data_IF_451065376010
#
_entry.id   IF_451065376010
#
_cell.length_a   1.000
_cell.length_b   1.000
_cell.length_c   1.000
_cell.angle_alpha   90.00
_cell.angle_beta   90.00
_cell.angle_gamma   90.00
#
_symmetry.space_group_name_H-M   'P 1'
#
loop_
_entity.id
_entity.type
_entity.pdbx_description
1 polymer ?
2 branched ?
3 water ?
#
# COMPACT_ATOMS: atom_id res chain seq x y z
N UNK A 1 7.48 8.79 14.36
CA UNK A 1 8.28 8.75 13.10
C UNK A 1 7.36 9.01 11.90
N UNK A 2 7.14 10.28 11.59
CA UNK A 2 6.29 10.68 10.47
C UNK A 2 6.70 9.96 9.19
N UNK A 3 7.24 9.18 11.46
CA UNK A 3 7.45 8.74 10.06
C UNK A 3 6.41 7.68 9.69
N UNK A 4 5.82 7.06 10.70
CA UNK A 4 4.81 6.03 10.49
C UNK A 4 3.49 6.65 10.04
N UNK A 5 2.68 5.88 9.33
CA UNK A 5 1.39 6.38 8.88
C UNK A 5 0.46 5.23 8.49
N UNK A 6 -0.81 5.56 8.35
CA UNK A 6 -1.81 4.58 7.95
C UNK A 6 -2.17 4.88 6.50
N UNK A 7 -2.42 3.82 5.73
CA UNK A 7 -2.78 3.93 4.32
C UNK A 7 -4.31 3.87 4.25
N UNK A 8 -4.91 4.99 3.86
CA UNK A 8 -6.37 5.13 3.85
C UNK A 8 -7.06 5.25 2.49
N UNK A 9 -8.20 4.58 2.35
CA UNK A 9 -9.00 4.67 1.13
C UNK A 9 -10.28 5.41 1.51
N UNK A 10 -10.44 6.61 0.97
CA UNK A 10 -11.60 7.45 1.26
C UNK A 10 -12.96 6.81 0.95
N UNK A 11 -13.10 6.20 -0.22
CA UNK A 11 -14.37 5.60 -0.60
C UNK A 11 -14.88 4.53 0.37
N UNK A 12 -14.00 3.63 0.80
CA UNK A 12 -14.38 2.57 1.73
C UNK A 12 -14.27 3.01 3.19
N UNK A 13 -13.53 4.09 3.43
CA UNK A 13 -13.29 4.59 4.78
C UNK A 13 -12.64 3.46 5.58
N UNK A 14 -11.62 2.85 4.99
CA UNK A 14 -10.88 1.76 5.63
C UNK A 14 -9.38 1.94 5.42
N UNK A 15 -8.60 1.28 6.28
CA UNK A 15 -7.14 1.37 6.21
C UNK A 15 -6.50 0.01 5.95
N UNK A 16 -5.31 0.02 5.36
CA UNK A 16 -4.58 -1.21 5.06
C UNK A 16 -4.20 -1.87 6.38
N UNK A 17 -4.33 -3.19 6.45
CA UNK A 17 -4.04 -3.92 7.67
C UNK A 17 -3.22 -5.18 7.39
N UNK A 18 -1.99 -5.22 7.90
CA UNK A 18 -1.11 -6.36 7.70
C UNK A 18 -1.45 -7.46 8.70
N UNK A 19 -1.80 -8.64 8.18
CA UNK A 19 -2.16 -9.77 9.03
C UNK A 19 -1.03 -10.79 9.14
N UNK A 20 -0.26 -10.93 8.07
CA UNK A 20 0.87 -11.86 8.06
C UNK A 20 1.69 -11.59 6.82
N UNK A 21 2.83 -12.26 6.70
CA UNK A 21 3.68 -12.08 5.53
C UNK A 21 2.91 -12.38 4.23
N UNK A 22 1.92 -13.27 4.30
CA UNK A 22 1.15 -13.61 3.10
C UNK A 22 -0.27 -13.05 3.10
N UNK A 23 -0.55 -12.11 4.00
CA UNK A 23 -1.89 -11.56 4.08
C UNK A 23 -1.93 -10.10 4.50
N UNK A 24 -2.37 -9.25 3.58
CA UNK A 24 -2.49 -7.82 3.85
C UNK A 24 -3.89 -7.45 3.38
N UNK A 25 -4.74 -7.11 4.34
CA UNK A 25 -6.12 -6.76 4.04
C UNK A 25 -6.42 -5.33 4.46
N UNK A 26 -7.64 -5.09 4.91
CA UNK A 26 -8.04 -3.77 5.37
C UNK A 26 -8.84 -3.91 6.65
N UNK A 27 -9.01 -2.80 7.36
CA UNK A 27 -9.78 -2.82 8.60
C UNK A 27 -10.21 -1.41 8.94
N UNK A 28 -11.11 -1.28 9.91
CA UNK A 28 -11.54 0.03 10.35
C UNK A 28 -10.25 0.69 10.84
N UNK A 29 -10.02 1.93 10.44
CA UNK A 29 -8.79 2.62 10.82
C UNK A 29 -8.60 2.83 12.31
N UNK A 30 -7.42 2.46 12.80
CA UNK A 30 -7.06 2.60 14.20
C UNK A 30 -5.57 2.96 14.22
N UNK A 31 -5.25 4.23 14.51
CA UNK A 31 -3.85 4.68 14.55
C UNK A 31 -3.01 4.07 15.66
N UNK A 32 -3.65 3.30 16.54
CA UNK A 32 -2.96 2.64 17.64
C UNK A 32 -2.63 1.20 17.30
N UNK A 33 -3.15 0.72 16.17
CA UNK A 33 -2.90 -0.65 15.75
C UNK A 33 -1.59 -0.77 14.99
N UNK A 34 -0.62 -1.43 15.60
CA UNK A 34 0.68 -1.61 14.96
C UNK A 34 0.56 -2.22 13.56
N UNK A 35 -0.37 -3.16 13.40
CA UNK A 35 -0.57 -3.83 12.12
C UNK A 35 -0.99 -2.89 10.99
N UNK A 36 -1.50 -1.71 11.34
CA UNK A 36 -1.94 -0.74 10.34
C UNK A 36 -0.89 0.33 10.05
N UNK A 37 0.23 0.27 10.76
CA UNK A 37 1.29 1.25 10.60
C UNK A 37 2.31 0.87 9.54
N UNK A 38 2.64 1.83 8.68
CA UNK A 38 3.63 1.62 7.63
C UNK A 38 4.57 2.81 7.58
N UNK A 39 5.68 2.65 6.87
CA UNK A 39 6.65 3.72 6.73
C UNK A 39 7.53 3.49 5.51
N UNK A 40 7.86 4.58 4.81
CA UNK A 40 8.73 4.47 3.66
C UNK A 40 10.13 4.19 4.21
N UNK A 41 10.86 3.31 3.55
CA UNK A 41 12.21 2.98 3.99
C UNK A 41 13.21 3.30 2.89
N UNK A 42 12.71 3.92 1.83
CA UNK A 42 13.52 4.32 0.69
C UNK A 42 12.63 5.14 -0.23
N UNK A 43 13.16 5.55 -1.38
CA UNK A 43 12.40 6.33 -2.34
C UNK A 43 11.27 5.54 -3.00
N UNK A 44 11.29 4.22 -2.85
CA UNK A 44 10.26 3.41 -3.51
C UNK A 44 9.65 2.27 -2.69
N UNK A 45 10.13 2.05 -1.48
CA UNK A 45 9.62 0.96 -0.66
C UNK A 45 8.88 1.37 0.60
N UNK A 46 7.80 0.65 0.89
CA UNK A 46 7.00 0.89 2.08
C UNK A 46 7.06 -0.36 2.94
N UNK A 47 7.50 -0.18 4.18
CA UNK A 47 7.62 -1.30 5.11
C UNK A 47 6.52 -1.33 6.16
N UNK A 48 6.06 -2.53 6.47
CA UNK A 48 5.05 -2.72 7.50
C UNK A 48 5.81 -2.59 8.82
N UNK A 49 5.32 -1.74 9.72
CA UNK A 49 5.97 -1.55 11.01
C UNK A 49 5.88 -2.82 11.86
N UNK A 50 4.71 -3.46 11.84
CA UNK A 50 4.49 -4.67 12.62
C UNK A 50 5.35 -5.86 12.21
N UNK A 51 5.59 -6.03 10.92
CA UNK A 51 6.37 -7.17 10.45
C UNK A 51 7.79 -6.89 9.98
N UNK A 52 8.14 -5.63 9.80
CA UNK A 52 9.47 -5.27 9.33
C UNK A 52 9.72 -5.97 8.00
N UNK A 53 8.69 -5.98 7.15
CA UNK A 53 8.76 -6.58 5.82
C UNK A 53 8.16 -5.54 4.87
N UNK A 54 8.58 -5.54 3.62
CA UNK A 54 8.12 -4.56 2.64
C UNK A 54 6.96 -5.02 1.75
N UNK A 55 6.06 -4.09 1.42
CA UNK A 55 4.92 -4.39 0.56
C UNK A 55 5.43 -4.73 -0.84
N UNK A 56 4.96 -5.85 -1.38
CA UNK A 56 5.39 -6.26 -2.71
C UNK A 56 4.45 -7.25 -3.36
N UNK A 57 4.80 -7.67 -4.58
CA UNK A 57 3.99 -8.62 -5.34
C UNK A 57 4.88 -9.71 -5.95
N UNK A 58 4.28 -10.86 -6.29
CA UNK A 58 5.04 -11.96 -6.88
C UNK A 58 5.44 -11.66 -8.33
N UNK A 59 4.66 -10.79 -8.97
CA UNK A 59 4.91 -10.40 -10.36
C UNK A 59 4.05 -9.19 -10.70
N UNK A 60 4.46 -8.44 -11.72
CA UNK A 60 3.71 -7.27 -12.14
C UNK A 60 2.59 -7.72 -13.07
N UNK A 61 1.57 -8.35 -12.48
CA UNK A 61 0.44 -8.87 -13.23
C UNK A 61 -0.88 -8.41 -12.62
N UNK A 62 -1.89 -8.26 -13.46
CA UNK A 62 -3.21 -7.85 -13.01
C UNK A 62 -3.75 -8.90 -12.03
N UNK A 63 -4.28 -8.43 -10.90
CA UNK A 63 -4.83 -9.28 -9.84
C UNK A 63 -3.78 -10.04 -9.02
N UNK A 64 -2.53 -9.59 -9.08
CA UNK A 64 -1.49 -10.22 -8.27
C UNK A 64 -1.75 -9.70 -6.85
N UNK A 65 -1.61 -10.57 -5.85
CA UNK A 65 -1.84 -10.15 -4.47
C UNK A 65 -0.66 -9.35 -3.94
N UNK A 66 -0.97 -8.30 -3.19
CA UNK A 66 0.05 -7.45 -2.58
C UNK A 66 0.23 -7.92 -1.14
N UNK A 67 1.40 -8.48 -0.82
CA UNK A 67 1.65 -8.92 0.55
C UNK A 67 3.00 -8.43 1.04
N UNK A 68 3.65 -9.18 1.92
CA UNK A 68 4.92 -8.72 2.47
C UNK A 68 6.14 -9.58 2.15
N UNK A 69 7.23 -8.91 1.78
CA UNK A 69 8.48 -9.59 1.44
C UNK A 69 9.66 -8.94 2.15
N UNK A 70 10.73 -9.71 2.34
CA UNK A 70 11.93 -9.16 2.97
C UNK A 70 12.31 -7.96 2.13
N UNK A 71 12.57 -6.82 2.77
CA UNK A 71 12.92 -5.63 2.01
C UNK A 71 14.21 -5.84 1.23
N UNK A 72 14.14 -5.57 -0.07
CA UNK A 72 15.27 -5.73 -0.97
C UNK A 72 15.28 -4.55 -1.94
N UNK A 73 16.27 -3.68 -1.80
CA UNK A 73 16.37 -2.49 -2.64
C UNK A 73 16.59 -2.81 -4.12
N UNK A 74 16.95 -4.05 -4.42
CA UNK A 74 17.20 -4.45 -5.80
C UNK A 74 15.98 -5.05 -6.49
N UNK A 75 14.95 -5.38 -5.72
CA UNK A 75 13.74 -5.98 -6.29
C UNK A 75 12.74 -4.95 -6.80
N UNK A 76 12.37 -5.07 -8.07
CA UNK A 76 11.41 -4.16 -8.67
C UNK A 76 9.97 -4.54 -8.30
N UNK A 77 9.81 -5.68 -7.64
CA UNK A 77 8.49 -6.14 -7.26
C UNK A 77 7.99 -5.55 -5.95
N UNK A 78 8.78 -4.65 -5.37
CA UNK A 78 8.37 -4.00 -4.13
C UNK A 78 8.64 -2.50 -4.20
N UNK A 79 8.68 -1.98 -5.42
CA UNK A 79 8.91 -0.55 -5.66
C UNK A 79 7.58 0.09 -6.03
N UNK A 80 7.25 1.18 -5.35
CA UNK A 80 5.99 1.87 -5.59
C UNK A 80 6.17 3.33 -5.97
N UNK A 81 5.13 3.92 -6.55
CA UNK A 81 5.17 5.32 -6.96
C UNK A 81 3.79 5.96 -6.91
N UNK A 82 3.76 7.27 -6.71
CA UNK A 82 2.50 7.99 -6.67
C UNK A 82 2.19 8.54 -8.05
N UNK A 83 1.00 8.20 -8.55
CA UNK A 83 0.55 8.67 -9.85
C UNK A 83 -0.20 9.96 -9.57
N UNK A 84 -1.15 10.32 -10.43
CA UNK A 84 -1.91 11.54 -10.23
C UNK A 84 -3.14 11.31 -9.35
N UNK A 85 -3.64 12.39 -8.75
CA UNK A 85 -4.83 12.36 -7.89
C UNK A 85 -4.88 11.24 -6.85
N UNK A 86 -3.75 11.02 -6.17
CA UNK A 86 -3.59 10.00 -5.13
C UNK A 86 -3.64 8.55 -5.63
N UNK A 87 -3.55 8.38 -6.95
CA UNK A 87 -3.54 7.04 -7.54
C UNK A 87 -2.19 6.43 -7.13
N UNK A 88 -2.19 5.20 -6.63
CA UNK A 88 -0.97 4.55 -6.16
C UNK A 88 -0.75 3.19 -6.83
N UNK A 89 0.48 2.90 -7.24
CA UNK A 89 0.75 1.63 -7.90
C UNK A 89 2.21 1.24 -8.05
N UNK A 90 2.44 0.09 -8.70
CA UNK A 90 3.80 -0.40 -8.91
C UNK A 90 4.57 0.55 -9.83
N UNK A 91 5.83 0.80 -9.47
CA UNK A 91 6.69 1.70 -10.23
C UNK A 91 6.92 1.21 -11.66
N UNK A 92 6.69 2.09 -12.63
CA UNK A 92 6.90 1.75 -14.03
C UNK A 92 5.82 0.94 -14.71
N UNK A 93 4.68 0.75 -14.05
CA UNK A 93 3.59 -0.03 -14.64
C UNK A 93 2.25 0.66 -14.44
N UNK A 94 1.22 0.16 -15.13
CA UNK A 94 -0.12 0.71 -15.03
C UNK A 94 -0.98 -0.18 -14.13
N UNK A 95 -0.36 -0.72 -13.08
CA UNK A 95 -1.06 -1.59 -12.14
C UNK A 95 -1.10 -0.88 -10.79
N UNK A 96 -2.30 -0.75 -10.23
CA UNK A 96 -2.44 -0.02 -8.97
C UNK A 96 -2.79 -0.81 -7.72
N UNK A 97 -2.37 -0.24 -6.58
CA UNK A 97 -2.64 -0.77 -5.25
C UNK A 97 -4.17 -0.66 -5.21
N UNK A 98 -4.86 -1.79 -5.08
CA UNK A 98 -6.32 -1.75 -5.16
C UNK A 98 -7.07 -2.60 -4.12
N UNK A 99 -8.27 -2.15 -3.76
CA UNK A 99 -9.12 -2.85 -2.80
C UNK A 99 -10.62 -2.62 -3.04
N UNK A 100 -11.41 -3.68 -2.97
CA UNK A 100 -12.85 -3.53 -3.14
C UNK A 100 -13.54 -4.41 -4.17
N UNK A 101 -12.79 -4.92 -5.14
CA UNK A 101 -13.37 -5.75 -6.18
C UNK A 101 -13.52 -7.23 -5.79
N UNK A 102 -14.58 -7.86 -6.30
CA UNK A 102 -14.86 -9.29 -6.07
C UNK A 102 -14.85 -9.81 -4.63
N UNK A 103 -15.24 -8.99 -3.66
CA UNK A 103 -15.24 -9.45 -2.27
C UNK A 103 -13.88 -10.03 -1.87
N UNK A 104 -12.83 -9.59 -2.56
CA UNK A 104 -11.47 -10.04 -2.27
C UNK A 104 -10.95 -9.24 -1.08
N UNK A 105 -10.57 -9.93 -0.01
CA UNK A 105 -10.07 -9.26 1.19
C UNK A 105 -8.66 -8.71 1.09
N UNK A 106 -7.80 -9.39 0.34
CA UNK A 106 -6.42 -8.96 0.21
C UNK A 106 -6.25 -7.83 -0.79
N UNK A 107 -5.29 -6.95 -0.51
CA UNK A 107 -5.00 -5.84 -1.42
C UNK A 107 -4.54 -6.51 -2.71
N UNK A 108 -4.93 -5.94 -3.85
CA UNK A 108 -4.57 -6.49 -5.15
C UNK A 108 -4.01 -5.43 -6.08
N UNK A 109 -3.31 -5.89 -7.11
CA UNK A 109 -2.83 -4.98 -8.14
C UNK A 109 -3.99 -5.03 -9.12
N UNK A 110 -4.42 -3.88 -9.61
CA UNK A 110 -5.54 -3.83 -10.54
C UNK A 110 -5.29 -2.78 -11.62
N UNK A 111 -5.75 -3.06 -12.83
CA UNK A 111 -5.57 -2.14 -13.95
C UNK A 111 -6.49 -0.93 -13.83
N UNK A 112 -7.57 -1.07 -13.07
CA UNK A 112 -8.51 0.02 -12.90
C UNK A 112 -7.93 1.16 -12.09
N UNK A 113 -8.27 2.39 -12.47
CA UNK A 113 -7.75 3.57 -11.77
C UNK A 113 -8.84 4.41 -11.12
N UNK A 114 -9.91 3.75 -10.67
CA UNK A 114 -11.00 4.45 -10.02
C UNK A 114 -10.74 4.74 -8.55
N UNK A 115 -11.79 5.09 -7.82
CA UNK A 115 -11.67 5.44 -6.41
C UNK A 115 -11.07 4.37 -5.51
N UNK A 116 -11.07 3.12 -5.97
CA UNK A 116 -10.53 2.04 -5.16
C UNK A 116 -9.03 1.84 -5.35
N UNK A 117 -8.44 2.60 -6.27
CA UNK A 117 -7.00 2.52 -6.53
C UNK A 117 -6.31 3.78 -6.01
N UNK A 118 -7.07 4.61 -5.31
CA UNK A 118 -6.54 5.86 -4.77
C UNK A 118 -6.41 5.80 -3.26
N UNK A 119 -5.26 6.23 -2.75
CA UNK A 119 -4.97 6.17 -1.33
C UNK A 119 -4.29 7.42 -0.78
N UNK A 120 -4.65 7.78 0.45
CA UNK A 120 -4.09 8.96 1.11
C UNK A 120 -3.49 8.60 2.47
N UNK A 121 -2.67 9.49 3.00
CA UNK A 121 -2.09 9.29 4.32
C UNK A 121 -3.23 9.61 5.28
N UNK A 122 -3.60 8.64 6.12
CA UNK A 122 -4.70 8.83 7.05
C UNK A 122 -4.54 10.10 7.88
N UNK A 123 -5.61 10.90 7.94
CA UNK A 123 -5.57 12.14 8.69
C UNK A 123 -5.18 13.33 7.84
N UNK A 124 -5.00 13.10 6.54
CA UNK A 124 -4.62 14.16 5.61
C UNK A 124 -5.34 14.01 4.29
N UNK A 125 -5.09 14.95 3.38
CA UNK A 125 -5.68 14.92 2.05
C UNK A 125 -4.54 14.73 1.04
N UNK A 126 -3.41 14.21 1.52
CA UNK A 126 -2.23 14.01 0.69
C UNK A 126 -2.03 12.56 0.24
N UNK A 127 -1.29 12.37 -0.85
CA UNK A 127 -1.01 11.01 -1.33
C UNK A 127 0.04 10.38 -0.41
N UNK A 128 0.30 9.09 -0.61
CA UNK A 128 1.25 8.38 0.25
C UNK A 128 2.68 8.90 0.21
N UNK A 129 3.08 9.48 -0.91
CA UNK A 129 4.44 9.98 -1.05
C UNK A 129 4.74 11.22 -0.21
N UNK A 130 3.71 11.79 0.39
CA UNK A 130 3.87 12.97 1.23
C UNK A 130 4.58 12.59 2.53
N UNK A 131 4.64 11.29 2.79
CA UNK A 131 5.30 10.77 3.99
C UNK A 131 6.60 10.09 3.60
N UNK A 132 6.94 10.19 2.32
CA UNK A 132 8.16 9.57 1.84
C UNK A 132 9.32 10.54 1.74
N UNK A 133 10.37 10.13 1.03
CA UNK A 133 11.56 10.96 0.86
C UNK A 133 11.60 11.57 -0.53
N UNK A 134 10.76 11.04 -1.42
CA UNK A 134 10.68 11.50 -2.80
C UNK A 134 9.35 12.21 -3.05
X LIG B 1 -20.59 -4.37 -9.29
X LIG B 1 -20.65 -2.82 -9.35
X LIG B 1 -19.36 -2.27 -10.01
X LIG B 1 -18.15 -2.73 -9.11
X LIG B 1 -18.14 -4.31 -9.07
X LIG B 1 -17.02 -4.87 -8.20
X LIG B 1 -22.68 -3.45 -9.90
X LIG B 1 -22.93 -4.34 -11.08
X LIG B 1 -21.83 -2.41 -10.12
X LIG B 1 -21.70 -4.89 -8.72
X LIG B 1 -19.86 -0.92 -10.05
X LIG B 1 -17.18 -1.94 -9.89
X LIG B 1 -19.40 -4.81 -8.54
X LIG B 1 -17.01 -6.30 -8.17
X LIG B 1 -23.24 -3.70 -8.79
X LIG B 2 -20.33 -0.43 -11.32
X LIG B 2 -21.01 0.95 -11.09
X LIG B 2 -19.94 2.00 -10.67
X LIG B 2 -18.88 2.12 -11.80
X LIG B 2 -18.20 0.78 -12.01
X LIG B 2 -17.16 0.75 -13.10
X LIG B 2 -22.05 0.78 -10.12
X LIG B 2 -20.59 3.25 -10.48
X LIG B 2 -19.52 2.55 -13.02
X LIG B 2 -19.22 -0.30 -12.30
X LIG B 3 -16.26 -1.06 -9.20
X LIG B 3 -15.05 -0.76 -10.07
X LIG B 3 -14.07 0.18 -9.32
X LIG B 3 -14.82 1.50 -9.00
X LIG B 3 -16.08 1.15 -8.11
X LIG B 3 -16.95 2.37 -7.73
X LIG B 3 -14.41 -2.00 -10.38
X LIG B 3 -12.93 0.45 -10.15
X LIG B 3 -15.28 2.13 -10.20
X LIG B 3 -16.97 0.18 -8.82
X LIG B 3 -18.12 1.93 -7.05
X LIG B 3 -11.56 0.63 -9.50
X LIG B 3 -11.18 -0.59 -8.75
X LIG B 3 -10.56 0.88 -10.54
X LIG B 3 -11.56 1.78 -8.61
#
# INVERSE_FOLDING_TARGET
DARQFLIYNEDHKRCVDALSAISVQTATCNPEAESQKFRWVSDSQIMSVAFKLCLGVPSKTDWASVTLYACDSKSEYQKWECKNDTLFGIKGTELYFNYGNRQEKNIKLYKGSGLWSRWKVYGTTDDLCSRGYE
MAG C1 C2 C3 C4 C5 C6 C7 C8 N2 O1 O3 O4 O5 O6 O7
FUC C1 C2 C3 C4 C5 C6 O2 O3 O4 O5
SGA C1 C2 C3 C4 C5 C6 O2 O3 O4 O5 O6 S O1S O2S O3S
#
